data_IF_072556803316
#
_entry.id   IF_072556803316
#
_cell.length_a   1.000
_cell.length_b   1.000
_cell.length_c   1.000
_cell.angle_alpha   90.00
_cell.angle_beta   90.00
_cell.angle_gamma   90.00
#
_symmetry.space_group_name_H-M   'P 1'
#
loop_
_entity.id
_entity.type
_entity.pdbx_description
1 polymer ?
#
# COMPACT_ATOMS: atom_id res chain seq x y z
N UNK A 1 17.18 -5.41 -20.52
CA UNK A 1 15.52 -4.21 -20.99
C UNK A 1 15.00 -4.61 -19.82
N UNK A 2 14.53 -3.63 -19.12
CA UNK A 2 13.39 -3.09 -17.96
C UNK A 2 12.22 -3.37 -18.05
N UNK A 3 11.00 -4.09 -17.67
CA UNK A 3 10.18 -4.07 -17.51
C UNK A 3 9.22 -2.75 -17.84
N UNK A 4 8.58 -2.26 -18.47
CA UNK A 4 8.17 -0.74 -18.33
C UNK A 4 6.96 -0.81 -16.90
N UNK A 5 6.10 -1.64 -16.63
CA UNK A 5 5.00 -1.48 -15.90
C UNK A 5 5.11 -1.66 -14.12
N UNK A 6 5.79 -0.71 -13.72
CA UNK A 6 6.09 -1.04 -11.94
C UNK A 6 4.72 -0.13 -11.20
N UNK A 7 3.81 0.15 -12.06
CA UNK A 7 3.04 0.69 -11.02
C UNK A 7 0.69 0.65 -11.33
N UNK A 8 0.41 1.12 -10.97
CA UNK A 8 -1.15 1.00 -11.65
C UNK A 8 -1.35 2.10 -13.03
N UNK A 9 -1.78 1.10 -13.85
CA UNK A 9 -2.13 1.27 -14.94
C UNK A 9 -3.68 1.44 -14.94
N UNK A 10 -4.61 2.43 -15.44
CA UNK A 10 -5.90 2.77 -15.54
C UNK A 10 -6.35 1.04 -17.02
N UNK A 11 -7.22 0.67 -16.98
CA UNK A 11 -8.12 -0.58 -17.01
C UNK A 11 -8.17 -0.55 -18.62
N UNK A 12 -8.43 0.90 -19.40
CA UNK A 12 -8.31 1.31 -20.37
C UNK A 12 -7.26 0.93 -21.23
N UNK A 13 -6.15 1.84 -21.31
CA UNK A 13 -5.23 1.72 -21.54
C UNK A 13 -4.54 0.32 -21.16
N UNK A 14 -4.83 -0.55 -20.37
CA UNK A 14 -4.60 -2.02 -20.85
C UNK A 14 -5.01 -2.35 -21.92
N UNK A 15 -6.36 -2.99 -21.54
CA UNK A 15 -7.13 -3.35 -22.93
C UNK A 15 -6.31 -2.87 -24.12
N UNK A 16 -5.65 -1.25 -24.37
CA UNK A 16 -5.43 -1.01 -25.29
C UNK A 16 -4.10 -1.59 -25.76
N UNK A 17 -3.46 -2.03 -24.89
CA UNK A 17 -2.26 -2.41 -25.07
C UNK A 17 -1.82 -4.04 -25.29
N UNK A 18 -2.82 -4.71 -24.64
CA UNK A 18 -3.59 -5.87 -24.98
C UNK A 18 -3.59 -6.05 -26.60
N UNK A 19 -4.68 -5.24 -26.93
CA UNK A 19 -5.12 -4.88 -28.61
C UNK A 19 -4.22 -4.77 -29.71
N UNK A 20 -2.75 -4.27 -29.13
CA UNK A 20 -2.39 -3.54 -29.92
C UNK A 20 -1.34 -4.71 -30.31
N UNK A 21 -0.95 -5.92 -29.04
CA UNK A 21 0.18 -6.95 -28.70
C UNK A 21 -0.43 -7.78 -29.36
N UNK A 22 -1.94 -8.04 -29.30
CA UNK A 22 -2.55 -8.97 -30.29
C UNK A 22 -2.45 -8.87 -32.08
N UNK A 23 -2.71 -7.39 -32.25
CA UNK A 23 -2.53 -6.61 -33.54
C UNK A 23 -0.79 -7.20 -34.02
N UNK A 24 0.23 -7.12 -33.46
CA UNK A 24 1.29 -7.10 -33.55
C UNK A 24 1.86 -8.82 -33.97
N UNK A 25 1.18 -9.23 -33.05
CA UNK A 25 1.03 -10.87 -33.98
C UNK A 25 0.69 -11.25 -35.20
N UNK A 26 -0.24 -10.27 -35.74
CA UNK A 26 -0.80 -10.37 -37.03
C UNK A 26 -1.82 -11.82 -36.62
N UNK A 27 -2.45 -12.10 -38.48
CA UNK A 27 -3.48 -13.14 -38.67
C UNK A 27 -2.34 -14.20 -39.86
N UNK A 28 -1.18 -15.26 -39.16
CA UNK A 28 -0.25 -15.63 -39.86
C UNK A 28 -0.60 -17.50 -39.50
N UNK A 29 0.38 -18.16 -40.14
CA UNK A 29 0.54 -19.60 -39.57
C UNK A 29 1.62 -19.42 -38.11
N UNK A 30 0.66 -19.91 -36.77
CA UNK A 30 1.32 -19.13 -35.63
C UNK A 30 2.23 -20.98 -35.71
N UNK A 31 3.66 -20.60 -35.05
CA UNK A 31 3.92 -21.44 -34.32
C UNK A 31 3.56 -22.21 -32.95
N UNK A 32 3.36 -23.37 -32.10
CA UNK A 32 2.53 -23.61 -31.26
C UNK A 32 2.74 -22.72 -29.85
N UNK A 33 3.95 -21.94 -30.02
CA UNK A 33 4.49 -21.24 -28.75
C UNK A 33 3.94 -20.15 -28.80
N UNK A 34 3.70 -19.16 -30.15
CA UNK A 34 3.12 -18.14 -30.63
C UNK A 34 1.36 -18.53 -30.19
N UNK A 35 1.16 -19.14 -30.21
CA UNK A 35 -0.54 -19.58 -30.67
C UNK A 35 -0.98 -19.73 -28.68
N UNK A 36 0.12 -20.10 -28.11
CA UNK A 36 -0.28 -20.58 -26.73
C UNK A 36 -0.24 -19.08 -25.91
N UNK A 37 0.75 -18.19 -26.55
CA UNK A 37 1.08 -16.59 -26.05
C UNK A 37 -0.14 -15.66 -26.44
N UNK A 38 -0.56 -15.99 -27.25
CA UNK A 38 -2.13 -15.53 -28.38
C UNK A 38 -3.26 -15.68 -27.39
N UNK A 39 -3.10 -16.96 -26.95
CA UNK A 39 -4.57 -17.70 -25.89
C UNK A 39 -4.57 -17.26 -24.84
N UNK A 40 -3.29 -16.72 -23.89
CA UNK A 40 -2.95 -16.47 -23.20
C UNK A 40 -3.18 -14.61 -22.88
N UNK A 41 -3.08 -14.07 -24.26
CA UNK A 41 -3.24 -12.36 -24.39
C UNK A 41 -4.80 -12.74 -24.66
N UNK A 42 -5.39 -13.08 -25.36
CA UNK A 42 -7.05 -13.10 -25.80
C UNK A 42 -7.69 -13.42 -23.66
N UNK A 43 -7.38 -14.44 -23.04
CA UNK A 43 -7.64 -14.32 -22.20
C UNK A 43 -7.38 -12.92 -20.51
N UNK A 44 -6.61 -12.46 -20.53
CA UNK A 44 -5.84 -11.67 -20.04
C UNK A 44 -6.87 -9.97 -20.35
N UNK A 45 -7.32 -9.91 -21.88
CA UNK A 45 -8.02 -8.89 -22.58
C UNK A 45 -9.21 -8.99 -22.01
N UNK A 46 -10.02 -10.25 -22.05
CA UNK A 46 -11.19 -10.80 -21.13
C UNK A 46 -11.38 -10.55 -19.59
N UNK A 47 -10.79 -10.72 -19.13
CA UNK A 47 -10.75 -10.31 -17.73
C UNK A 47 -10.16 -9.29 -17.76
N UNK A 48 -9.45 -8.36 -18.17
CA UNK A 48 -9.26 -6.65 -18.35
C UNK A 48 -11.07 -5.59 -18.55
N UNK A 49 -11.85 -6.54 -20.18
CA UNK A 49 -12.96 -6.16 -20.17
C UNK A 49 -13.94 -6.30 -18.88
N UNK A 50 -13.69 -7.66 -18.28
CA UNK A 50 -14.72 -7.85 -17.29
C UNK A 50 -14.28 -6.84 -16.05
N UNK A 51 -13.74 -6.53 -15.73
CA UNK A 51 -13.34 -5.32 -14.57
C UNK A 51 -13.54 -3.94 -15.12
N UNK A 52 -13.53 -3.64 -16.48
CA UNK A 52 -14.08 -2.38 -16.65
C UNK A 52 -15.58 -2.17 -17.04
N UNK A 53 -16.30 -3.12 -17.23
CA UNK A 53 -17.68 -3.46 -17.03
C UNK A 53 -18.10 -3.33 -15.67
N UNK A 54 -16.97 -3.49 -14.84
CA UNK A 54 -18.32 -3.99 -13.78
C UNK A 54 -17.72 -2.25 -12.64
N UNK A 55 -16.37 -1.83 -13.16
CA UNK A 55 -15.58 -0.42 -11.95
C UNK A 55 -15.20 0.43 -13.39
N UNK A 56 -15.26 0.25 -14.15
CA UNK A 56 -15.58 1.41 -15.65
C UNK A 56 -13.99 1.62 -15.58
N UNK A 57 -13.71 2.49 -15.96
CA UNK A 57 -12.36 2.90 -17.18
C UNK A 57 -11.54 3.14 -16.29
N UNK A 58 -11.59 4.07 -15.45
CA UNK A 58 -10.78 4.99 -14.32
C UNK A 58 -10.07 3.48 -13.66
N UNK A 59 -10.38 2.82 -13.26
CA UNK A 59 -10.09 1.96 -12.02
C UNK A 59 -8.58 1.62 -12.31
N UNK A 60 -7.75 1.18 -11.34
CA UNK A 60 -6.42 1.36 -11.40
C UNK A 60 -6.06 -0.40 -11.45
N UNK A 61 -5.19 -0.78 -12.13
CA UNK A 61 -4.94 -2.20 -11.88
C UNK A 61 -3.58 -2.67 -11.81
N UNK A 62 -3.08 -3.46 -11.04
CA UNK A 62 -1.51 -4.00 -10.96
C UNK A 62 -1.36 -5.49 -11.44
N UNK A 63 -0.32 -5.17 -12.67
CA UNK A 63 -0.30 -6.16 -13.76
C UNK A 63 0.77 -7.55 -12.88
N UNK A 64 0.93 -7.59 -11.79
CA UNK A 64 1.75 -8.23 -11.32
C UNK A 64 1.33 -8.80 -10.22
N UNK A 65 -0.30 -9.10 -10.00
CA UNK A 65 -0.92 -10.16 -8.94
C UNK A 65 -1.84 -10.28 -9.94
N UNK A 66 -2.20 -11.24 -10.96
CA UNK A 66 -3.73 -11.47 -11.40
C UNK A 66 -3.31 -12.64 -11.01
N UNK A 67 -3.44 -13.38 -10.00
CA UNK A 67 -3.71 -15.05 -10.13
C UNK A 67 -5.91 -14.88 -10.28
N UNK A 68 -5.63 -15.98 -10.86
CA UNK A 68 -7.20 -16.34 -10.96
C UNK A 68 -8.21 -15.83 -10.29
N UNK A 69 -9.41 -15.43 -10.85
CA UNK A 69 -10.18 -14.40 -10.40
C UNK A 69 -11.35 -15.80 -11.19
N UNK A 70 -12.04 -16.51 -10.57
CA UNK A 70 -13.26 -17.00 -10.51
C UNK A 70 -14.23 -16.41 -10.50
N UNK A 71 -15.04 -16.21 -11.35
CA UNK A 71 -16.28 -15.18 -11.14
C UNK A 71 -17.24 -16.33 -10.27
N UNK A 72 -18.18 -16.05 -9.24
CA UNK A 72 -18.90 -15.66 -8.73
C UNK A 72 -19.98 -14.24 -8.70
N UNK A 73 -21.05 -14.82 -9.04
CA UNK A 73 -22.58 -14.16 -9.70
C UNK A 73 -22.47 -12.61 -7.94
N UNK A 74 -22.23 -11.85 -8.20
CA UNK A 74 -22.49 -10.92 -7.55
C UNK A 74 -24.31 -10.18 -7.58
N UNK A 75 -25.02 -10.09 -6.55
CA UNK A 75 -26.11 -9.07 -6.02
C UNK A 75 -25.82 -7.87 -4.91
N UNK A 76 -25.94 -7.18 -5.97
CA UNK A 76 -25.62 -5.71 -5.24
C UNK A 76 -26.70 -5.63 -4.37
N UNK A 77 -26.98 -4.04 -3.58
CA UNK A 77 -28.05 -3.51 -2.87
C UNK A 77 -27.80 -2.29 -3.99
N UNK A 78 -28.30 -1.35 -4.25
CA UNK A 78 -28.09 0.04 -4.54
C UNK A 78 -29.46 1.18 -3.12
N UNK A 79 -28.94 2.54 -3.26
CA UNK A 79 -29.60 2.96 -1.98
C UNK A 79 -30.71 3.59 -2.64
N UNK A 80 -32.31 3.97 -2.41
CA UNK A 80 -32.95 4.98 -2.61
C UNK A 80 -34.48 5.40 -1.88
N UNK A 81 -34.63 5.75 -0.80
CA UNK A 81 -36.08 6.51 -1.02
C UNK A 81 -37.03 5.59 -0.48
N UNK A 82 -37.43 6.57 0.72
CA UNK A 82 -39.04 7.09 1.49
C UNK A 82 -40.00 5.77 1.44
N UNK A 83 -40.58 5.49 1.92
CA UNK A 83 -42.22 5.65 2.60
C UNK A 83 -42.73 4.35 3.55
N UNK A 84 -42.95 4.74 4.73
CA UNK A 84 -44.33 4.27 5.43
C UNK A 84 -44.43 2.29 5.74
N UNK A 85 -44.22 2.15 7.15
CA UNK A 85 -45.25 1.98 8.00
C UNK A 85 -44.62 1.37 9.77
N UNK A 86 -44.63 2.13 10.48
CA UNK A 86 -45.28 2.20 11.98
C UNK A 86 -45.36 0.88 12.27
N UNK A 87 -44.44 0.81 13.23
CA UNK A 87 -44.66 -0.13 14.43
C UNK A 87 -44.43 0.49 15.57
N UNK A 88 -45.53 0.81 16.62
CA UNK A 88 -45.52 1.58 17.95
C UNK A 88 -45.08 1.21 18.84
N UNK A 89 -43.83 1.74 19.36
CA UNK A 89 -43.12 1.94 21.03
C UNK A 89 -43.18 3.28 21.49
N UNK A 90 -43.62 3.18 22.55
CA UNK A 90 -44.01 4.74 22.66
C UNK A 90 -43.09 5.10 24.04
N UNK A 91 -42.33 6.07 24.40
CA UNK A 91 -42.37 6.86 25.84
C UNK A 91 -40.65 6.70 26.12
N UNK A 92 -40.66 8.12 27.19
CA UNK A 92 -40.19 9.16 26.70
C UNK A 92 -39.11 10.34 27.19
N UNK A 93 -38.36 11.06 26.73
CA UNK A 93 -37.88 12.49 27.73
C UNK A 93 -36.87 12.63 27.46
N UNK A 94 -36.27 13.92 26.36
CA UNK A 94 -35.32 15.19 27.03
C UNK A 94 -34.29 15.45 27.12
N UNK A 95 -33.12 16.44 27.32
CA UNK A 95 -33.44 17.30 26.39
C UNK A 95 -31.29 16.95 25.78
N UNK A 96 -30.88 18.13 24.94
CA UNK A 96 -29.65 19.08 24.86
C UNK A 96 -28.66 18.32 25.67
N UNK A 97 -27.68 18.89 24.40
CA UNK A 97 -26.14 18.28 24.84
C UNK A 97 -25.55 18.88 23.96
N UNK A 98 -24.93 19.55 23.48
CA UNK A 98 -23.75 19.98 22.83
C UNK A 98 -22.15 19.45 23.52
N UNK A 99 -21.86 18.51 23.80
CA UNK A 99 -20.51 17.97 23.44
C UNK A 99 -19.71 18.43 22.09
N UNK A 100 -19.40 19.57 22.43
CA UNK A 100 -18.18 20.11 21.77
C UNK A 100 -16.99 18.72 22.26
N UNK A 101 -16.25 18.22 21.20
CA UNK A 101 -15.16 17.44 21.95
C UNK A 101 -13.88 18.33 22.20
N UNK A 102 -12.93 18.88 23.25
CA UNK A 102 -12.49 19.89 22.95
C UNK A 102 -10.97 18.80 22.38
N UNK A 103 -11.01 19.34 21.50
CA UNK A 103 -9.33 18.83 20.80
C UNK A 103 -8.40 18.46 21.85
N UNK A 104 -8.39 19.18 22.81
CA UNK A 104 -6.79 19.01 23.25
C UNK A 104 -6.78 17.62 24.25
N UNK A 105 -7.98 16.61 24.33
CA UNK A 105 -7.18 15.42 24.60
C UNK A 105 -6.69 14.07 23.82
N UNK A 106 -6.52 14.75 22.65
CA UNK A 106 -6.39 14.06 21.36
C UNK A 106 -4.69 13.90 21.41
N UNK A 107 -4.25 15.39 21.52
CA UNK A 107 -3.03 15.25 21.33
C UNK A 107 -1.69 14.86 22.08
N UNK A 108 -1.02 13.84 21.52
CA UNK A 108 0.12 12.96 22.13
C UNK A 108 1.59 13.29 22.60
N UNK A 109 1.49 14.94 21.86
CA UNK A 109 2.99 15.88 22.23
C UNK A 109 2.13 17.13 22.83
N UNK A 110 2.85 17.46 23.99
CA UNK A 110 2.35 18.80 24.22
C UNK A 110 3.06 19.76 23.75
N UNK A 111 2.65 21.23 23.73
CA UNK A 111 3.07 22.70 23.21
C UNK A 111 4.18 22.66 24.62
N UNK A 112 3.80 22.51 25.58
CA UNK A 112 5.07 22.41 26.69
C UNK A 112 6.10 21.49 26.41
N UNK A 113 5.55 20.68 26.29
CA UNK A 113 6.70 19.54 26.20
C UNK A 113 7.75 19.89 24.54
N UNK A 114 7.23 20.30 23.87
CA UNK A 114 7.92 20.41 22.99
C UNK A 114 8.96 21.49 23.20
N UNK A 115 8.41 22.31 23.53
CA UNK A 115 9.33 23.89 24.54
C UNK A 115 10.68 23.41 25.22
N UNK A 116 10.53 22.44 25.72
CA UNK A 116 11.32 21.40 26.70
C UNK A 116 12.18 21.02 26.11
N UNK A 117 11.82 20.38 24.79
CA UNK A 117 12.86 19.92 24.21
C UNK A 117 13.06 21.02 22.88
N UNK A 118 13.29 21.87 23.07
CA UNK A 118 13.61 22.68 22.04
C UNK A 118 14.86 23.32 23.24
N UNK A 119 14.54 23.35 23.83
CA UNK A 119 15.37 24.02 25.20
C UNK A 119 16.86 23.19 25.77
N UNK A 120 16.44 22.21 25.33
CA UNK A 120 17.05 20.65 25.59
C UNK A 120 18.18 20.51 24.09
N UNK A 121 17.74 20.62 22.78
CA UNK A 121 18.55 21.11 21.93
C UNK A 121 19.28 22.48 22.15
N UNK A 122 18.59 23.88 22.22
CA UNK A 122 19.10 25.17 22.06
C UNK A 122 18.64 26.09 23.14
N UNK A 123 19.41 26.25 24.28
CA UNK A 123 18.58 27.29 25.07
C UNK A 123 18.43 28.45 25.03
N UNK A 124 18.65 28.92 23.75
CA UNK A 124 18.88 30.22 23.27
C UNK A 124 17.84 30.35 21.78
N UNK A 125 17.18 29.69 21.36
CA UNK A 125 16.22 29.28 20.60
C UNK A 125 15.27 29.29 20.93
N UNK A 126 14.23 30.57 20.40
CA UNK A 126 12.64 30.70 20.61
C UNK A 126 11.81 30.44 19.23
N UNK A 127 10.95 29.28 19.76
CA UNK A 127 10.09 28.94 18.12
C UNK A 127 9.20 30.10 18.44
N UNK A 128 8.66 30.72 17.35
CA UNK A 128 7.25 31.67 16.93
C UNK A 128 6.17 30.20 17.13
N UNK A 129 5.08 30.66 17.71
CA UNK A 129 3.83 29.95 18.15
C UNK A 129 3.19 29.44 16.32
N UNK A 130 3.34 29.70 15.19
CA UNK A 130 2.69 29.16 14.15
C UNK A 130 3.80 27.90 13.76
N UNK A 131 5.06 28.00 14.34
CA UNK A 131 6.15 26.96 14.06
C UNK A 131 5.69 26.26 14.85
N UNK A 132 5.79 26.23 16.37
CA UNK A 132 5.04 25.18 17.10
C UNK A 132 4.35 24.59 16.81
N UNK A 133 2.96 25.08 16.17
CA UNK A 133 1.90 24.06 15.92
C UNK A 133 2.10 23.29 14.46
N UNK A 134 2.73 24.05 13.60
CA UNK A 134 3.41 22.93 12.64
C UNK A 134 3.99 21.89 12.99
N UNK A 135 4.91 22.46 14.01
CA UNK A 135 5.69 20.98 14.28
C UNK A 135 5.02 19.69 15.06
N UNK A 136 3.65 20.12 15.59
CA UNK A 136 3.39 19.42 16.43
C UNK A 136 2.30 18.71 15.66
N UNK A 137 1.82 19.34 14.71
CA UNK A 137 0.66 18.47 13.63
C UNK A 137 1.51 17.72 12.56
N UNK A 138 3.20 17.54 12.26
CA UNK A 138 4.26 17.32 11.60
C UNK A 138 4.31 15.80 12.73
N UNK A 139 4.50 15.73 13.94
CA UNK A 139 4.38 15.02 14.95
C UNK A 139 3.44 14.02 14.85
N UNK A 140 1.91 14.60 14.71
CA UNK A 140 0.76 13.75 14.74
C UNK A 140 0.59 13.30 13.48
N UNK A 141 1.20 13.39 12.64
CA UNK A 141 1.31 13.18 11.34
C UNK A 141 1.95 11.93 11.32
N UNK A 142 3.05 12.16 11.85
CA UNK A 142 4.27 11.32 11.90
C UNK A 142 3.71 9.83 12.52
N UNK A 143 3.89 10.25 13.47
CA UNK A 143 2.52 9.09 14.54
C UNK A 143 1.50 8.22 13.46
N UNK A 144 0.40 8.71 13.08
CA UNK A 144 -0.63 8.43 11.94
C UNK A 144 0.47 7.72 11.29
N UNK A 145 0.98 8.34 10.52
CA UNK A 145 2.18 7.15 9.41
C UNK A 145 2.83 5.94 9.83
N UNK A 146 3.36 6.14 11.18
CA UNK A 146 4.22 5.06 11.71
C UNK A 146 3.24 3.68 12.33
N UNK A 147 1.96 4.23 12.99
CA UNK A 147 1.12 3.28 13.58
C UNK A 147 0.79 2.55 12.27
N UNK A 148 -0.07 3.39 11.29
CA UNK A 148 -0.66 2.46 10.45
C UNK A 148 0.38 1.60 9.59
N UNK A 149 1.28 2.01 9.07
CA UNK A 149 2.77 0.63 8.59
C UNK A 149 2.42 0.03 9.69
N UNK A 150 2.92 -0.32 11.02
CA UNK A 150 3.63 -0.97 11.45
C UNK A 150 2.08 -2.02 12.10
N UNK A 151 0.73 -1.71 11.93
CA UNK A 151 -0.38 -2.20 12.01
C UNK A 151 -0.98 -3.26 10.73
N UNK A 152 -0.50 -2.62 9.40
CA UNK A 152 0.04 -3.24 8.35
C UNK A 152 0.69 -4.52 8.07
N UNK A 153 2.01 -4.23 9.23
CA UNK A 153 3.27 -5.01 9.42
C UNK A 153 2.48 -6.48 10.14
N UNK A 154 2.04 -5.77 11.11
CA UNK A 154 1.10 -7.01 12.42
C UNK A 154 0.58 -8.02 11.49
N UNK A 155 -0.46 -7.18 10.42
CA UNK A 155 -1.58 -7.65 9.06
C UNK A 155 -0.52 -9.01 8.53
N UNK A 156 0.82 -8.49 7.84
CA UNK A 156 1.37 -8.72 6.98
C UNK A 156 1.46 -10.33 7.09
N UNK A 157 2.51 -10.57 8.58
CA UNK A 157 2.34 -11.82 9.25
C UNK A 157 0.81 -12.44 9.94
N UNK A 158 0.19 -12.35 9.36
CA UNK A 158 -1.56 -12.45 10.42
C UNK A 158 -1.09 -12.42 11.57
N UNK A 159 -0.93 -11.55 12.32
CA UNK A 159 -1.36 -11.23 13.92
C UNK A 159 -2.09 -10.48 14.15
N UNK A 160 -3.04 -10.60 14.91
CA UNK A 160 -4.26 -9.43 15.09
C UNK A 160 -3.47 -8.58 16.83
N UNK A 161 -1.80 -8.46 16.81
CA UNK A 161 -1.52 -8.47 17.84
C UNK A 161 -0.60 -7.25 17.19
N UNK A 162 -0.55 -6.11 17.65
CA UNK A 162 0.75 -5.38 17.12
C UNK A 162 1.94 -5.41 18.40
N UNK A 163 3.05 -5.32 17.39
CA UNK A 163 4.25 -5.86 18.07
C UNK A 163 5.37 -4.90 17.99
N UNK A 164 6.15 -4.97 19.30
CA UNK A 164 7.47 -3.74 18.94
C UNK A 164 8.42 -4.01 17.51
N UNK A 165 8.37 -4.83 16.98
CA UNK A 165 8.83 -5.24 15.95
C UNK A 165 8.68 -4.83 14.98
N UNK A 166 7.30 -4.45 14.97
CA UNK A 166 6.32 -4.03 13.36
C UNK A 166 6.94 -1.98 13.22
N UNK A 167 6.45 -1.99 14.62
CA UNK A 167 7.04 -0.42 14.70
C UNK A 167 8.57 0.07 14.13
N UNK A 168 9.27 -0.91 14.86
CA UNK A 168 11.30 -0.90 14.63
C UNK A 168 11.15 -1.31 13.32
N UNK A 169 10.72 -1.81 12.94
CA UNK A 169 11.13 -2.55 11.11
C UNK A 169 10.51 -1.33 10.50
N UNK A 170 9.50 -0.33 10.78
CA UNK A 170 8.93 0.51 9.82
C UNK A 170 9.91 1.73 10.08
N UNK A 171 10.73 2.36 11.16
CA UNK A 171 11.70 3.33 11.74
C UNK A 171 12.76 2.89 11.12
N UNK A 172 13.30 1.82 11.13
CA UNK A 172 14.88 1.56 10.64
C UNK A 172 14.80 1.20 9.26
N UNK A 173 13.49 0.89 8.52
CA UNK A 173 13.54 1.16 6.93
C UNK A 173 13.23 2.29 6.45
N UNK A 174 12.13 2.63 6.67
CA UNK A 174 11.56 3.95 5.94
C UNK A 174 11.96 5.72 6.34
N UNK A 175 12.57 5.74 8.14
CA UNK A 175 12.95 6.66 8.66
C UNK A 175 14.23 6.85 8.96
N UNK A 176 15.26 5.55 8.94
CA UNK A 176 16.36 5.35 8.89
C UNK A 176 16.96 5.82 10.70
N UNK A 177 15.85 5.65 10.92
CA UNK A 177 16.33 5.40 12.51
C UNK A 177 15.99 4.26 13.17
N UNK A 178 17.22 4.03 14.32
CA UNK A 178 17.93 3.12 14.93
C UNK A 178 17.71 3.23 16.53
N UNK A 179 16.89 2.64 17.22
CA UNK A 179 16.65 2.43 18.72
C UNK A 179 17.47 2.17 19.51
N UNK A 180 18.12 2.23 20.03
CA UNK A 180 19.09 1.85 21.26
C UNK A 180 18.23 0.46 22.15
N UNK A 181 18.34 -0.43 22.67
CA UNK A 181 17.96 -1.30 23.85
C UNK A 181 16.58 -1.98 22.39
N UNK A 182 15.91 -1.93 21.59
CA UNK A 182 14.91 -2.32 21.43
C UNK A 182 15.74 -3.05 19.81
N UNK A 183 14.92 -4.50 19.93
CA UNK A 183 14.99 -5.35 19.11
C UNK A 183 16.59 -5.81 19.23
N UNK A 184 16.88 -6.97 19.87
CA UNK A 184 18.04 -7.50 19.99
C UNK A 184 18.01 -8.93 19.30
N UNK A 185 17.29 -9.52 17.78
CA UNK A 185 16.94 -9.72 17.21
C UNK A 185 17.80 -9.79 15.81
N UNK A 186 19.38 -9.66 16.07
CA UNK A 186 20.30 -9.59 15.22
C UNK A 186 19.75 -9.55 13.80
N UNK A 187 19.56 -8.26 13.40
CA UNK A 187 19.54 -7.70 11.87
C UNK A 187 20.95 -8.50 11.69
N UNK A 188 21.66 -9.33 11.20
CA UNK A 188 22.87 -9.45 10.89
C UNK A 188 22.96 -9.20 9.68
N UNK A 189 24.15 -8.31 9.51
CA UNK A 189 24.45 -7.66 7.90
C UNK A 189 24.20 -8.52 7.09
N UNK A 190 23.33 -8.82 6.38
CA UNK A 190 22.64 -9.01 4.90
C UNK A 190 23.03 -10.62 5.02
N UNK A 191 22.22 -11.55 4.95
CA UNK A 191 22.72 -12.57 4.05
C UNK A 191 22.47 -12.36 2.74
N UNK A 192 23.66 -12.07 2.39
CA UNK A 192 24.09 -12.27 1.16
C UNK A 192 22.78 -13.07 0.43
N UNK A 193 22.58 -12.41 -0.86
CA UNK A 193 21.24 -12.71 -1.65
C UNK A 193 21.21 -14.23 -1.59
N UNK A 194 20.42 -14.85 -1.68
CA UNK A 194 20.74 -16.28 -2.12
C UNK A 194 20.92 -16.07 -3.99
N UNK A 195 22.31 -16.46 -4.40
CA UNK A 195 22.28 -16.19 -5.85
C UNK A 195 21.69 -17.25 -6.49
N UNK A 196 20.78 -17.00 -7.04
CA UNK A 196 20.04 -18.00 -7.74
C UNK A 196 21.00 -19.38 -8.53
N UNK A 197 20.47 -20.40 -8.70
CA UNK A 197 21.51 -20.88 -9.30
C UNK A 197 21.69 -20.89 -11.07
N UNK A 198 20.86 -19.83 -11.99
CA UNK A 198 20.85 -18.99 -12.73
C UNK A 198 21.96 -17.74 -12.94
N UNK A 199 21.99 -17.54 -11.69
CA UNK A 199 22.99 -16.30 -11.58
C UNK A 199 24.06 -16.52 -11.68
N UNK A 200 24.72 -17.89 -10.41
CA UNK A 200 25.53 -18.36 -10.55
C UNK A 200 26.37 -18.77 -12.02
N UNK A 201 25.68 -19.71 -12.63
CA UNK A 201 25.70 -19.56 -14.25
C UNK A 201 25.96 -18.47 -15.13
N UNK A 202 25.56 -17.29 -15.14
CA UNK A 202 25.60 -16.94 -15.51
C UNK A 202 27.20 -15.94 -15.51
N UNK A 203 27.54 -15.53 -13.95
CA UNK A 203 28.48 -15.73 -13.43
C UNK A 203 29.81 -15.90 -13.96
N UNK A 204 29.67 -17.36 -14.17
CA UNK A 204 30.65 -18.40 -13.85
C UNK A 204 31.00 -18.37 -15.72
N UNK A 205 29.86 -18.06 -16.34
CA UNK A 205 30.00 -17.74 -18.04
C UNK A 205 30.45 -16.23 -18.68
N UNK A 206 30.42 -15.61 -17.65
CA UNK A 206 31.33 -13.81 -17.31
C UNK A 206 32.43 -14.43 -17.36
N UNK A 207 32.56 -14.93 -15.93
CA UNK A 207 33.95 -15.44 -15.69
C UNK A 207 34.87 -16.34 -17.01
N UNK A 208 34.42 -16.91 -17.39
CA UNK A 208 34.73 -18.03 -18.88
C UNK A 208 35.28 -17.00 -19.68
N UNK A 209 34.37 -15.83 -20.26
CA UNK A 209 34.75 -15.01 -21.59
C UNK A 209 35.78 -13.97 -21.37
N UNK A 210 35.71 -13.06 -20.09
CA UNK A 210 36.27 -12.21 -19.49
C UNK A 210 38.31 -13.16 -19.44
N UNK A 211 38.25 -14.26 -19.53
CA UNK A 211 39.73 -14.10 -19.07
C UNK A 211 40.35 -14.99 -20.40
N UNK A 212 40.24 -13.88 -22.03
CA UNK A 212 40.96 -13.89 -23.13
C UNK A 212 41.16 -12.28 -23.22
#
# INVERSE_FOLDING_TARGET
MASPFAGPTAVADVIKDLDTQIALIGLGPHNPKKKQDLDKLYDLKAKAQQIMNQFGPSTLINLSNFSSIKPEPASTPPQSSMANSTTVAKMPGTPSGGGRLSPESNQVLTKKKLQDLVREVDPNEQLDEDVEEMLLQIADDFIESVVTAACQLARHRKSNTLEVKDVQLHLERQWNMWIPGFGSEEIRPYKKACTTEAHKQRMALIRKTTKK
#
